data_IF_202597957732
#
_entry.id   IF_202597957732
#
_cell.length_a   1.000
_cell.length_b   1.000
_cell.length_c   1.000
_cell.angle_alpha   90.00
_cell.angle_beta   90.00
_cell.angle_gamma   90.00
#
_symmetry.space_group_name_H-M   'P 1'
#
loop_
_entity.id
_entity.type
_entity.pdbx_description
1 polymer ?
#
# COMPACT_ATOMS: atom_id res chain seq x y z
N UNK A 1 -26.12 22.62 5.90
CA UNK A 1 -25.18 23.56 5.43
C UNK A 1 -23.98 22.77 4.30
N UNK A 2 -23.91 23.46 3.62
CA UNK A 2 -22.82 23.31 2.62
C UNK A 2 -21.28 23.62 3.21
N UNK A 3 -20.73 22.37 3.61
CA UNK A 3 -19.62 22.75 4.39
C UNK A 3 -18.28 22.54 3.32
N UNK A 4 -18.00 23.43 2.82
CA UNK A 4 -16.69 23.93 1.26
C UNK A 4 -15.84 22.41 1.85
N UNK A 5 -15.64 21.91 0.79
CA UNK A 5 -14.50 21.21 0.50
C UNK A 5 -13.48 21.58 1.35
N UNK A 6 -12.79 23.05 0.95
CA UNK A 6 -11.53 23.29 2.04
C UNK A 6 -11.81 23.46 3.40
N UNK A 7 -13.19 23.72 3.72
CA UNK A 7 -13.59 24.09 5.08
C UNK A 7 -13.46 22.36 6.02
N UNK A 8 -13.73 21.13 4.64
CA UNK A 8 -13.50 20.35 5.63
C UNK A 8 -12.05 19.67 5.94
N UNK A 9 -11.40 20.27 4.75
CA UNK A 9 -9.74 19.72 5.02
C UNK A 9 -9.01 20.39 5.98
N UNK A 10 -9.44 21.72 6.38
CA UNK A 10 -8.85 22.47 7.97
C UNK A 10 -9.71 22.11 8.33
N UNK A 11 -10.68 21.60 8.56
CA UNK A 11 -11.51 20.78 10.07
C UNK A 11 -10.72 19.50 10.21
N UNK A 12 -10.27 18.65 9.63
CA UNK A 12 -9.93 17.36 9.17
C UNK A 12 -8.40 17.94 9.93
N UNK A 13 -7.62 18.62 9.48
CA UNK A 13 -6.43 19.19 9.68
C UNK A 13 -5.94 19.55 11.52
N UNK A 14 -7.15 20.34 11.68
CA UNK A 14 -7.63 20.38 13.10
C UNK A 14 -7.59 19.39 14.08
N UNK A 15 -8.89 18.38 13.65
CA UNK A 15 -9.12 17.22 13.86
C UNK A 15 -7.73 16.33 14.17
N UNK A 16 -6.76 15.96 12.84
CA UNK A 16 -5.43 15.18 12.81
C UNK A 16 -4.45 15.99 14.16
N UNK A 17 -4.46 17.48 13.93
CA UNK A 17 -3.50 17.86 14.93
C UNK A 17 -3.85 17.46 16.44
N UNK A 18 -5.72 18.10 16.66
CA UNK A 18 -5.86 17.47 18.18
C UNK A 18 -5.73 16.27 18.75
N UNK A 19 -5.56 15.02 17.54
CA UNK A 19 -5.66 13.65 17.73
C UNK A 19 -3.81 13.39 17.73
N UNK A 20 -3.16 14.25 17.24
CA UNK A 20 -1.76 14.03 17.56
C UNK A 20 -1.48 14.64 18.93
N UNK A 21 -2.42 15.54 19.46
CA UNK A 21 -1.97 16.74 20.43
C UNK A 21 -2.72 15.91 21.84
N UNK A 22 -3.56 14.89 21.46
CA UNK A 22 -4.49 14.16 22.31
C UNK A 22 -3.39 13.06 22.83
N UNK A 23 -1.90 12.93 22.14
CA UNK A 23 -1.15 11.79 21.93
C UNK A 23 -2.10 10.57 21.89
N UNK A 24 -3.18 10.12 22.05
CA UNK A 24 -4.13 8.92 21.47
C UNK A 24 -5.61 9.74 21.88
N UNK A 25 -6.60 9.37 20.61
CA UNK A 25 -7.78 9.38 20.66
C UNK A 25 -8.38 9.08 21.60
N UNK A 26 -9.20 8.96 22.60
CA UNK A 26 -9.84 8.25 23.42
C UNK A 26 -10.73 7.45 22.64
N UNK A 27 -11.11 5.95 23.27
CA UNK A 27 -12.26 5.38 22.74
C UNK A 27 -14.10 6.23 22.72
N UNK A 28 -14.03 6.74 23.42
CA UNK A 28 -15.12 7.70 23.34
C UNK A 28 -15.29 8.52 22.17
N UNK A 29 -14.31 9.19 21.35
CA UNK A 29 -13.93 9.60 20.06
C UNK A 29 -14.06 8.55 18.66
N UNK A 30 -14.17 7.37 18.80
CA UNK A 30 -14.34 6.41 17.87
C UNK A 30 -14.99 6.49 16.58
N UNK A 31 -16.26 7.36 17.26
CA UNK A 31 -17.58 7.98 16.30
C UNK A 31 -17.13 8.75 15.17
N UNK A 32 -16.23 9.73 15.57
CA UNK A 32 -15.77 10.61 14.56
C UNK A 32 -14.84 9.84 13.38
N UNK A 33 -14.14 8.94 13.90
CA UNK A 33 -13.21 7.51 13.10
C UNK A 33 -14.47 7.35 11.89
N UNK A 34 -15.31 6.68 12.14
CA UNK A 34 -16.31 6.13 11.36
C UNK A 34 -17.53 6.65 10.85
N UNK A 35 -18.12 7.69 11.76
CA UNK A 35 -19.26 8.66 11.15
C UNK A 35 -18.37 10.02 10.55
N UNK A 36 -17.53 10.59 10.17
CA UNK A 36 -16.87 11.44 9.59
C UNK A 36 -15.61 11.09 8.90
N UNK A 37 -14.84 10.54 9.41
CA UNK A 37 -13.79 10.46 8.32
C UNK A 37 -13.61 9.37 7.25
N UNK A 38 -14.09 7.71 7.88
CA UNK A 38 -14.07 6.89 6.72
C UNK A 38 -15.14 7.30 5.68
N UNK A 39 -16.39 8.16 5.80
CA UNK A 39 -17.18 7.94 5.00
C UNK A 39 -16.52 8.99 3.68
N UNK A 40 -15.51 10.25 3.87
CA UNK A 40 -14.97 10.80 3.18
C UNK A 40 -14.16 10.10 2.01
N UNK A 41 -13.67 8.42 2.23
CA UNK A 41 -13.19 8.31 1.17
C UNK A 41 -14.30 7.39 0.00
N UNK A 42 -15.93 7.83 0.22
CA UNK A 42 -16.96 7.13 -0.42
C UNK A 42 -16.79 7.60 -1.83
N UNK A 43 -16.23 9.28 -2.31
CA UNK A 43 -16.48 9.63 -2.84
C UNK A 43 -15.87 9.08 -4.28
N UNK A 44 -16.20 8.83 -5.50
CA UNK A 44 -15.05 8.62 -6.88
C UNK A 44 -15.13 9.75 -7.68
N UNK A 45 -15.40 10.83 -7.32
CA UNK A 45 -15.99 12.48 -7.66
C UNK A 45 -14.46 12.34 -8.01
N UNK A 46 -14.30 13.20 -9.56
CA UNK A 46 -13.06 14.20 -9.94
C UNK A 46 -13.20 15.54 -9.99
N UNK A 47 -12.40 16.51 -9.76
CA UNK A 47 -11.97 17.81 -9.52
C UNK A 47 -11.94 18.18 -11.49
N UNK A 48 -11.33 17.41 -11.74
CA UNK A 48 -10.69 17.27 -13.56
C UNK A 48 -10.32 16.07 -14.01
N UNK A 49 -9.92 16.22 -15.02
CA UNK A 49 -9.77 14.87 -15.56
C UNK A 49 -8.41 13.81 -14.71
N UNK A 50 -7.68 14.37 -13.85
CA UNK A 50 -6.66 13.55 -13.44
C UNK A 50 -6.76 13.60 -12.38
N UNK A 51 -7.31 14.32 -11.17
CA UNK A 51 -7.20 14.98 -10.08
C UNK A 51 -8.87 14.47 -9.44
N UNK A 52 -8.42 13.43 -8.36
CA UNK A 52 -9.48 13.17 -7.68
C UNK A 52 -10.01 13.74 -6.61
N UNK A 53 -11.30 14.08 -6.40
CA UNK A 53 -11.78 14.46 -5.47
C UNK A 53 -11.33 14.41 -3.66
N UNK A 54 -11.17 13.19 -3.84
CA UNK A 54 -10.37 12.78 -2.46
C UNK A 54 -8.85 13.54 -2.17
N UNK A 55 -8.56 13.67 -2.98
CA UNK A 55 -6.62 14.31 -2.98
C UNK A 55 -7.05 16.00 -2.27
N UNK A 56 -8.16 16.58 -1.95
CA UNK A 56 -8.26 17.59 -1.52
C UNK A 56 -8.44 17.55 0.13
N UNK A 57 -8.57 16.28 0.21
CA UNK A 57 -8.64 15.54 1.94
C UNK A 57 -8.01 14.99 2.46
N UNK A 58 -6.94 14.15 1.15
CA UNK A 58 -6.32 12.88 1.57
C UNK A 58 -5.22 12.87 2.87
N UNK A 59 -4.46 13.91 3.22
CA UNK A 59 -3.31 14.10 3.72
C UNK A 59 -3.70 13.96 5.16
N UNK A 60 -4.69 14.96 5.42
CA UNK A 60 -5.34 15.36 6.66
C UNK A 60 -6.15 13.61 6.98
N UNK A 61 -6.59 13.30 6.16
CA UNK A 61 -7.02 12.10 6.68
C UNK A 61 -6.54 10.55 6.48
N UNK A 62 -5.40 10.26 6.13
CA UNK A 62 -4.53 9.47 6.55
C UNK A 62 -3.84 9.89 7.67
N UNK A 63 -3.69 11.26 8.13
CA UNK A 63 -2.92 11.23 9.39
C UNK A 63 -4.06 11.37 11.21
N UNK A 64 -5.32 11.24 10.32
CA UNK A 64 -6.15 11.21 11.58
C UNK A 64 -6.59 9.72 11.93
N UNK A 65 -6.58 8.97 10.84
CA UNK A 65 -7.01 7.41 10.96
C UNK A 65 -5.62 7.30 11.24
N UNK A 66 -3.90 6.98 11.36
CA UNK A 66 -3.29 6.74 11.84
C UNK A 66 -3.62 7.39 13.34
N UNK A 67 -3.10 8.21 13.77
CA UNK A 67 -3.58 8.84 15.04
C UNK A 67 -5.10 7.97 15.84
N UNK A 68 -5.56 7.58 15.05
CA UNK A 68 -6.81 6.80 15.98
C UNK A 68 -6.22 5.52 16.03
N UNK A 69 -5.32 4.44 15.10
CA UNK A 69 -5.27 3.24 14.90
C UNK A 69 -3.92 3.15 16.32
N UNK A 70 -3.19 4.62 16.12
CA UNK A 70 -2.21 4.53 17.36
C UNK A 70 -2.66 4.62 18.62
N UNK A 71 -3.61 5.05 19.29
CA UNK A 71 -4.61 5.57 20.07
C UNK A 71 -5.50 4.48 20.39
N UNK A 72 -6.23 3.21 19.46
CA UNK A 72 -6.84 2.24 20.02
C UNK A 72 -6.44 1.18 18.54
N UNK A 73 -5.64 0.15 18.92
CA UNK A 73 -5.47 -1.03 17.64
C UNK A 73 -6.09 -1.79 17.48
N UNK A 74 -7.07 -1.57 18.18
CA UNK A 74 -8.44 -2.96 17.63
C UNK A 74 -9.15 -2.23 16.97
N UNK A 75 -9.10 -1.29 16.44
CA UNK A 75 -9.56 -0.78 15.30
C UNK A 75 -9.20 -1.27 14.05
N UNK A 76 -8.00 -1.42 14.13
CA UNK A 76 -6.78 -1.89 12.25
C UNK A 76 -7.51 -2.73 11.71
N UNK A 77 -8.14 -3.80 11.83
CA UNK A 77 -9.60 -4.70 11.68
C UNK A 77 -10.37 -4.19 10.51
N UNK A 78 -11.33 -3.41 11.62
CA UNK A 78 -12.51 -2.73 10.76
C UNK A 78 -12.22 -1.72 9.88
N UNK A 79 -10.90 -0.85 9.91
CA UNK A 79 -10.53 -0.02 9.48
C UNK A 79 -10.14 -0.23 7.96
N UNK A 80 -9.11 -0.91 7.61
CA UNK A 80 -8.63 -1.83 7.04
C UNK A 80 -9.55 -2.58 5.92
N UNK A 81 -10.86 -3.05 6.62
CA UNK A 81 -11.88 -3.73 6.01
C UNK A 81 -12.63 -2.62 5.24
N UNK A 82 -12.66 -1.27 6.11
CA UNK A 82 -13.77 -0.52 5.52
C UNK A 82 -12.96 0.22 3.89
N UNK A 83 -11.46 0.65 4.36
CA UNK A 83 -10.49 1.27 3.00
C UNK A 83 -10.51 0.54 2.32
N UNK A 84 -10.39 -0.90 2.31
CA UNK A 84 -10.73 -1.85 0.80
C UNK A 84 -11.80 -1.80 0.66
N UNK A 85 -13.02 -1.41 1.24
CA UNK A 85 -14.63 -1.40 0.38
C UNK A 85 -14.58 -0.11 -0.36
N UNK A 86 -13.90 1.15 -0.12
CA UNK A 86 -13.85 2.04 -1.12
C UNK A 86 -13.05 2.04 -2.31
N UNK A 87 -12.71 1.24 -2.73
CA UNK A 87 -11.91 1.23 -3.77
C UNK A 87 -12.81 1.04 -5.28
N UNK A 88 -12.24 1.82 -6.14
CA UNK A 88 -13.16 2.05 -7.22
C UNK A 88 -13.58 0.56 -7.62
N UNK A 89 -15.21 0.73 -8.36
CA UNK A 89 -15.42 -0.41 -9.25
C UNK A 89 -15.56 -0.17 -10.40
N UNK A 90 -15.08 -1.78 -10.83
CA UNK A 90 -14.57 -1.92 -11.99
C UNK A 90 -14.92 -1.40 -13.29
N UNK A 91 -16.91 -1.25 -13.38
CA UNK A 91 -17.39 -0.25 -13.96
C UNK A 91 -17.21 1.39 -13.63
N UNK A 92 -16.25 1.61 -13.10
CA UNK A 92 -16.09 3.21 -12.83
C UNK A 92 -14.62 3.17 -12.33
N UNK A 93 -13.73 2.94 -13.03
CA UNK A 93 -12.29 2.43 -12.48
C UNK A 93 -11.80 4.15 -12.13
N UNK A 94 -11.44 4.17 -11.01
CA UNK A 94 -10.98 5.79 -11.18
C UNK A 94 -9.12 5.63 -10.30
N UNK A 95 -8.36 5.18 -11.38
CA UNK A 95 -6.85 4.98 -11.16
C UNK A 95 -6.27 6.17 -10.20
N UNK A 96 -6.47 7.66 -10.05
CA UNK A 96 -5.55 8.58 -9.31
C UNK A 96 -6.34 8.10 -7.72
N UNK A 97 -7.40 7.76 -7.32
CA UNK A 97 -8.04 7.27 -6.12
C UNK A 97 -7.63 5.97 -5.91
N UNK A 98 -7.02 4.80 -6.72
CA UNK A 98 -6.47 4.04 -6.81
C UNK A 98 -5.15 3.94 -5.58
N UNK A 99 -4.48 5.15 -6.72
CA UNK A 99 -2.79 5.69 -6.07
C UNK A 99 -3.15 5.81 -4.67
N UNK A 100 -4.41 7.35 -3.99
CA UNK A 100 -4.21 7.66 -2.90
C UNK A 100 -4.82 6.27 -2.17
N UNK A 101 -5.82 5.33 -1.94
CA UNK A 101 -5.65 4.26 -1.37
C UNK A 101 -4.68 3.72 -1.27
N UNK A 102 -4.11 2.89 -1.95
CA UNK A 102 -2.78 2.14 -1.78
C UNK A 102 -1.70 3.05 -0.88
N UNK A 103 -1.63 4.43 -0.86
CA UNK A 103 -0.88 5.34 -0.34
C UNK A 103 -1.08 5.05 1.77
N UNK A 104 -2.41 5.16 1.63
CA UNK A 104 -3.44 4.91 2.66
C UNK A 104 -2.84 3.68 3.40
N UNK A 105 -3.32 2.59 2.29
CA UNK A 105 -2.96 1.48 3.00
C UNK A 105 -1.97 0.96 3.91
N UNK A 106 -0.60 1.69 2.74
CA UNK A 106 1.13 1.11 3.27
C UNK A 106 0.85 1.99 4.61
N UNK A 107 0.22 3.40 4.67
CA UNK A 107 0.62 3.69 6.13
C UNK A 107 -0.01 3.29 7.31
N UNK A 108 -1.18 2.96 7.33
CA UNK A 108 -2.06 2.21 8.11
C UNK A 108 -1.52 0.69 8.49
N UNK A 109 -0.68 -0.27 7.23
CA UNK A 109 -0.20 -1.64 7.64
C UNK A 109 1.06 -1.37 8.60
N UNK A 110 1.62 -0.17 8.19
CA UNK A 110 3.03 0.37 9.03
C UNK A 110 2.73 0.35 9.73
N UNK A 111 1.32 1.25 10.48
CA UNK A 111 1.46 1.42 11.93
C UNK A 111 0.34 0.12 12.83
N UNK A 112 0.19 -0.49 12.33
CA UNK A 112 -0.99 -2.05 12.50
C UNK A 112 0.42 -2.82 12.96
N UNK A 113 -0.30 -3.60 14.37
CA UNK A 113 0.24 -4.84 14.96
C UNK A 113 0.58 -5.94 14.57
N UNK A 114 0.97 -7.20 15.03
CA UNK A 114 1.20 -8.29 14.03
C UNK A 114 -0.12 -8.81 14.01
N UNK A 115 -0.96 -8.43 15.23
CA UNK A 115 -2.44 -9.16 15.42
C UNK A 115 -3.50 -8.43 14.27
N UNK A 116 -3.58 -7.29 13.70
CA UNK A 116 -4.15 -6.69 13.00
C UNK A 116 -4.58 -7.55 11.60
N UNK A 117 -4.01 -8.56 11.26
CA UNK A 117 -4.62 -9.81 10.03
C UNK A 117 -4.67 -10.71 10.18
N UNK A 118 -4.63 -11.11 11.74
CA UNK A 118 -4.93 -12.51 11.89
C UNK A 118 -6.40 -12.89 11.57
N UNK A 119 -7.61 -12.15 11.40
CA UNK A 119 -8.81 -12.60 10.89
C UNK A 119 -8.31 -12.57 9.23
N UNK A 120 -8.52 -14.28 8.67
CA UNK A 120 -8.24 -14.57 7.83
C UNK A 120 -8.95 -14.10 6.50
N UNK A 121 -10.17 -13.76 6.79
CA UNK A 121 -10.99 -13.19 5.35
C UNK A 121 -10.95 -11.24 5.42
N UNK A 122 -10.10 -10.73 6.58
CA UNK A 122 -9.59 -9.07 6.25
C UNK A 122 -7.83 -10.18 5.29
N UNK A 123 -7.53 -10.29 6.07
CA UNK A 123 -5.86 -11.21 5.26
C UNK A 123 -6.31 -11.17 3.84
N UNK A 124 -7.03 -11.69 3.30
CA UNK A 124 -7.28 -12.38 2.06
C UNK A 124 -7.97 -11.31 1.18
N UNK A 125 -8.84 -10.39 1.71
CA UNK A 125 -9.56 -9.79 1.34
C UNK A 125 -8.48 -8.57 1.19
N UNK A 126 -7.49 -8.00 1.86
CA UNK A 126 -6.19 -7.18 1.47
C UNK A 126 -5.21 -7.55 0.69
N UNK A 127 -5.05 -9.20 0.71
CA UNK A 127 -4.07 -9.84 -0.41
C UNK A 127 -4.43 -9.74 -2.01
N UNK A 128 -5.66 -10.03 -1.63
CA UNK A 128 -6.55 -10.00 -3.28
C UNK A 128 -6.16 -8.42 -4.00
N UNK A 129 -7.26 -7.65 -2.78
CA UNK A 129 -7.08 -6.17 -3.33
C UNK A 129 -5.46 -5.55 -4.08
N UNK A 130 -4.51 -5.84 -3.12
CA UNK A 130 -3.10 -5.38 -3.33
C UNK A 130 -2.63 -5.94 -4.78
N UNK A 131 -3.01 -7.78 -4.94
CA UNK A 131 -2.16 -8.59 -5.81
C UNK A 131 -3.46 -7.77 -7.45
N UNK A 132 -4.29 -7.68 -6.87
CA UNK A 132 -5.30 -7.27 -8.13
C UNK A 132 -4.68 -5.86 -9.03
N UNK A 133 -3.84 -5.07 -7.78
CA UNK A 133 -3.00 -3.98 -8.84
C UNK A 133 -1.92 -3.88 -9.53
N UNK A 134 -1.32 -5.31 -9.34
CA UNK A 134 -0.12 -5.65 -10.14
C UNK A 134 -0.38 -5.91 -11.51
N UNK A 135 -1.61 -5.92 -12.13
CA UNK A 135 -2.12 -6.52 -13.61
C UNK A 135 -1.72 -5.36 -14.46
N UNK A 136 -0.98 -6.16 -15.78
CA UNK A 136 -0.32 -5.21 -16.78
C UNK A 136 -1.76 -4.79 -17.61
N UNK A 137 -2.86 -5.17 -17.53
CA UNK A 137 -3.69 -4.04 -17.70
C UNK A 137 -4.71 -3.22 -17.42
N UNK A 138 -3.96 -2.84 -15.97
CA UNK A 138 -4.15 -1.36 -14.94
C UNK A 138 -2.74 -0.52 -15.63
N UNK A 139 -3.38 0.55 -15.04
CA UNK A 139 -2.82 1.64 -15.04
C UNK A 139 -1.53 1.90 -14.34
N UNK A 140 -0.88 1.89 -15.08
CA UNK A 140 1.10 1.66 -14.16
C UNK A 140 1.40 2.24 -13.08
N UNK A 141 1.00 3.16 -13.04
CA UNK A 141 0.40 4.15 -11.50
C UNK A 141 0.19 3.74 -10.42
N UNK A 142 -0.92 2.56 -10.92
CA UNK A 142 -1.72 1.49 -9.47
C UNK A 142 -0.67 0.56 -9.55
N UNK A 143 0.21 -0.08 -10.12
CA UNK A 143 0.70 -1.34 -10.37
C UNK A 143 2.34 -0.58 -9.49
N UNK A 144 3.11 0.07 -10.00
CA UNK A 144 3.70 1.09 -9.23
C UNK A 144 3.56 1.49 -7.40
N UNK A 145 2.28 2.04 -7.62
CA UNK A 145 2.58 1.99 -5.79
C UNK A 145 1.86 0.98 -5.06
N UNK A 146 1.47 0.06 -5.71
CA UNK A 146 1.28 -0.82 -4.79
C UNK A 146 2.69 -1.75 -4.85
N UNK A 147 3.55 -2.30 -5.68
CA UNK A 147 4.83 -2.44 -5.69
C UNK A 147 5.66 -1.82 -3.93
N UNK A 148 5.63 -0.51 -3.95
CA UNK A 148 6.15 0.39 -2.76
C UNK A 148 5.53 -0.73 -1.68
N UNK A 149 4.46 -1.46 -1.05
CA UNK A 149 4.56 -1.87 -0.37
C UNK A 149 5.43 -2.94 0.29
N UNK A 150 6.47 -3.72 -0.38
CA UNK A 150 7.51 -4.46 -0.43
C UNK A 150 8.90 -3.38 0.14
N UNK A 151 8.67 -2.15 -0.42
CA UNK A 151 9.93 -1.17 0.13
C UNK A 151 9.78 -0.76 1.23
N UNK A 152 8.44 -0.34 2.33
CA UNK A 152 8.14 -0.23 3.20
C UNK A 152 8.74 -1.34 4.46
N UNK A 153 9.90 -1.08 5.26
CA UNK A 153 9.96 -1.95 6.41
C UNK A 153 8.98 -2.29 7.23
N UNK A 154 8.18 -1.47 7.66
CA UNK A 154 7.09 -1.67 8.84
C UNK A 154 6.27 -2.83 8.09
N UNK A 155 5.99 -2.37 6.96
CA UNK A 155 4.78 -3.18 6.08
C UNK A 155 5.65 -4.82 5.57
N UNK A 156 6.95 -4.91 5.30
CA UNK A 156 7.88 -5.91 5.06
C UNK A 156 7.47 -7.03 6.58
N UNK A 157 8.01 -6.19 7.57
CA UNK A 157 7.98 -6.97 8.68
C UNK A 157 6.63 -7.70 9.33
N UNK A 158 5.40 -6.70 8.76
CA UNK A 158 4.03 -6.89 8.77
C UNK A 158 3.48 -8.40 7.93
N UNK A 159 4.06 -8.34 6.89
CA UNK A 159 3.71 -9.36 6.14
C UNK A 159 4.39 -10.78 6.19
N UNK A 160 6.09 -10.67 6.59
CA UNK A 160 6.81 -11.95 7.29
C UNK A 160 6.07 -12.66 8.57
N UNK A 161 5.27 -11.82 9.58
CA UNK A 161 4.45 -12.60 10.12
C UNK A 161 3.48 -13.46 9.45
N UNK A 162 2.94 -13.34 8.50
CA UNK A 162 1.93 -13.99 7.92
C UNK A 162 2.39 -14.62 6.54
N UNK A 163 3.81 -14.86 6.36
CA UNK A 163 4.28 -14.89 5.34
C UNK A 163 3.82 -16.08 4.53
N UNK A 164 3.33 -17.31 5.38
CA UNK A 164 2.77 -18.86 4.77
C UNK A 164 1.87 -18.63 4.30
N UNK A 165 1.34 -17.44 4.52
CA UNK A 165 -0.32 -17.39 3.63
C UNK A 165 0.01 -16.41 2.19
N UNK A 166 0.65 -15.25 2.48
CA UNK A 166 1.27 -14.15 1.71
C UNK A 166 1.90 -14.52 0.71
N UNK A 167 3.31 -15.47 0.72
CA UNK A 167 3.98 -15.54 -0.11
C UNK A 167 3.51 -16.94 -1.33
N UNK A 168 2.80 -17.57 -0.94
CA UNK A 168 1.91 -18.63 -2.04
C UNK A 168 1.04 -18.31 -2.76
N UNK A 169 0.19 -17.07 -2.24
CA UNK A 169 -0.64 -16.19 -3.07
C UNK A 169 -0.26 -15.63 -4.33
N UNK A 170 0.48 -14.28 -3.55
CA UNK A 170 1.26 -13.09 -4.05
C UNK A 170 2.07 -13.57 -4.87
N UNK A 171 3.07 -14.67 -4.84
CA UNK A 171 4.20 -14.67 -6.07
C UNK A 171 3.93 -15.02 -7.56
N UNK A 172 2.66 -15.83 -7.35
CA UNK A 172 2.12 -16.30 -8.47
C UNK A 172 1.80 -15.05 -9.57
N UNK A 173 0.85 -14.07 -8.57
CA UNK A 173 0.42 -13.00 -9.56
C UNK A 173 1.78 -11.85 -9.80
N UNK A 174 2.65 -11.77 -9.24
CA UNK A 174 3.91 -11.11 -9.53
C UNK A 174 4.29 -11.81 -11.01
N UNK A 175 4.35 -12.91 -10.73
CA UNK A 175 5.25 -13.96 -11.95
C UNK A 175 4.05 -13.10 -13.26
N UNK A 176 2.88 -13.40 -13.36
CA UNK A 176 2.14 -13.21 -14.29
C UNK A 176 1.88 -11.88 -14.40
N UNK A 177 2.03 -11.11 -13.57
CA UNK A 177 1.85 -9.23 -13.76
C UNK A 177 3.95 -9.64 -14.65
N UNK A 178 4.57 -9.97 -14.72
CA UNK A 178 6.25 -9.78 -14.92
C UNK A 178 5.65 -10.07 -16.94
N UNK A 179 5.01 -10.94 -16.54
CA UNK A 179 5.26 -11.89 -17.87
C UNK A 179 3.95 -10.81 -19.68
N UNK A 180 3.20 -9.79 -18.29
CA UNK A 180 2.44 -9.12 -19.08
C UNK A 180 2.86 -7.63 -19.16
N UNK A 181 3.50 -7.15 -18.22
CA UNK A 181 3.39 -5.56 -17.78
C UNK A 181 4.46 -5.30 -18.87
N UNK A 182 4.16 -4.04 -19.94
CA UNK A 182 4.71 -3.54 -20.91
C UNK A 182 6.13 -2.17 -19.58
N UNK A 183 5.75 -1.86 -18.81
CA UNK A 183 6.65 -0.54 -18.46
C UNK A 183 7.58 -1.80 -17.71
N UNK A 184 8.94 -0.84 -17.89
CA UNK A 184 10.19 -1.00 -17.68
C UNK A 184 10.13 -1.22 -16.03
N UNK A 185 10.26 0.09 -15.73
CA UNK A 185 10.32 0.19 -14.45
C UNK A 185 9.17 -0.52 -13.23
N UNK A 186 8.21 -1.01 -13.69
CA UNK A 186 7.46 -1.94 -13.07
C UNK A 186 8.01 -3.30 -13.04
N UNK A 187 8.51 -3.85 -14.47
CA UNK A 187 9.20 -4.68 -14.42
C UNK A 187 10.54 -5.36 -13.59
N UNK A 188 11.03 -4.02 -13.13
CA UNK A 188 12.03 -3.70 -11.97
C UNK A 188 11.57 -4.00 -10.82
N UNK A 189 10.34 -3.18 -10.66
CA UNK A 189 10.03 -3.46 -9.00
C UNK A 189 9.22 -4.61 -8.44
N UNK A 190 8.93 -5.44 -9.59
CA UNK A 190 7.99 -6.19 -9.34
C UNK A 190 9.28 -7.39 -9.32
N UNK A 191 10.61 -7.54 -9.76
CA UNK A 191 11.90 -8.10 -9.25
C UNK A 191 12.31 -8.07 -8.16
N UNK A 192 12.22 -7.17 -7.53
CA UNK A 192 12.51 -6.29 -5.85
C UNK A 192 11.40 -7.32 -5.02
N UNK A 193 9.90 -6.87 -5.14
CA UNK A 193 9.23 -7.72 -4.87
C UNK A 193 9.35 -9.20 -4.23
N UNK A 194 9.55 -9.69 -5.59
CA UNK A 194 9.81 -11.49 -5.76
C UNK A 194 11.49 -11.16 -4.92
N UNK A 195 12.19 -11.00 -4.69
CA UNK A 195 13.23 -11.12 -3.92
C UNK A 195 13.13 -11.15 -2.45
N UNK A 196 12.16 -10.25 -2.78
CA UNK A 196 11.77 -9.77 -1.04
C UNK A 196 10.93 -11.05 -0.51
N UNK A 197 10.23 -11.41 -1.29
CA UNK A 197 9.40 -12.76 -0.82
C UNK A 197 10.25 -14.31 -0.64
N UNK A 198 11.12 -13.93 -1.55
CA UNK A 198 12.11 -15.62 -1.92
C UNK A 198 12.63 -14.83 -0.66
N UNK A 199 13.56 -13.92 -0.14
CA UNK A 199 14.05 -13.66 1.59
C UNK A 199 13.26 -14.00 2.46
N UNK A 200 11.86 -13.85 2.68
CA UNK A 200 11.18 -13.86 3.60
C UNK A 200 10.58 -15.69 3.86
N UNK A 201 10.07 -16.11 2.90
CA UNK A 201 9.83 -17.78 2.84
C UNK A 201 10.44 -18.62 1.66
N UNK A 202 11.38 -18.44 1.75
CA UNK A 202 12.55 -19.56 0.71
C UNK A 202 11.23 -20.55 0.29
N UNK A 203 10.76 -21.04 1.51
CA UNK A 203 10.39 -22.36 0.64
C UNK A 203 8.55 -22.25 0.75
N UNK A 204 8.13 -21.36 1.24
CA UNK A 204 6.93 -20.56 0.67
C UNK A 204 7.03 -20.53 -1.20
N UNK A 205 8.05 -19.76 -1.16
CA UNK A 205 8.40 -19.29 -2.62
C UNK A 205 8.42 -20.29 -3.60
N UNK A 206 9.30 -21.24 -3.41
CA UNK A 206 9.66 -22.57 -4.06
C UNK A 206 8.47 -23.67 -4.01
N UNK A 207 7.89 -23.88 -2.81
CA UNK A 207 6.28 -23.90 -3.37
C UNK A 207 5.42 -23.48 -4.15
N UNK A 208 5.32 -21.79 -4.08
CA UNK A 208 4.47 -21.31 -5.03
C UNK A 208 4.61 -21.61 -6.91
N UNK A 209 6.07 -21.63 -6.44
CA UNK A 209 6.63 -21.88 -8.33
C UNK A 209 6.33 -23.64 -8.60
N UNK A 210 5.63 -24.35 -8.07
CA UNK A 210 5.87 -25.58 -8.43
C UNK A 210 7.11 -26.43 -8.30
N UNK A 211 8.40 -25.88 -7.79
CA UNK A 211 9.30 -27.09 -7.55
C UNK A 211 10.23 -26.93 -8.75
N UNK A 212 9.91 -27.45 -9.57
CA UNK A 212 10.96 -27.63 -10.78
C UNK A 212 11.22 -26.37 -11.97
N UNK A 213 10.30 -25.32 -11.90
CA UNK A 213 10.54 -24.36 -12.13
C UNK A 213 11.45 -23.15 -11.04
N UNK A 214 11.68 -23.80 -9.95
CA UNK A 214 12.19 -22.29 -9.16
C UNK A 214 13.55 -21.93 -9.44
N UNK A 215 14.43 -22.60 -9.98
CA UNK A 215 15.41 -22.20 -10.47
C UNK A 215 15.39 -21.29 -11.73
N UNK A 216 14.33 -21.87 -13.09
CA UNK A 216 14.29 -20.48 -13.80
C UNK A 216 13.59 -19.54 -13.48
N UNK A 217 12.60 -19.78 -12.72
CA UNK A 217 11.53 -17.96 -12.22
C UNK A 217 12.68 -17.35 -11.23
N UNK A 218 13.76 -18.12 -10.07
CA UNK A 218 14.39 -16.91 -9.77
C UNK A 218 16.04 -16.58 -10.92
N UNK A 219 16.28 -17.17 -11.68
CA UNK A 219 17.17 -16.53 -12.81
C UNK A 219 16.33 -15.89 -13.67
N UNK A 220 14.93 -15.83 -13.96
CA UNK A 220 14.04 -15.21 -14.44
C UNK A 220 13.97 -13.31 -13.34
N UNK A 221 13.80 -13.31 -11.87
CA UNK A 221 13.65 -12.74 -11.37
C UNK A 221 15.10 -11.79 -11.10
N UNK A 222 16.48 -12.89 -11.23
CA UNK A 222 17.26 -12.00 -11.41
C UNK A 222 17.71 -10.97 -12.67
N UNK A 223 16.98 -11.46 -13.53
CA UNK A 223 17.03 -10.63 -14.82
C UNK A 223 16.35 -9.52 -14.71
N UNK A 224 15.19 -9.51 -14.42
CA UNK A 224 14.28 -8.37 -13.80
C UNK A 224 14.97 -7.45 -12.32
N UNK A 225 15.89 -8.12 -12.06
CA UNK A 225 16.36 -6.57 -11.20
C UNK A 225 18.01 -7.50 -10.76
N UNK A 226 19.00 -6.94 -12.74
CA UNK A 226 19.91 -6.97 -12.39
C UNK A 226 20.94 -6.15 -11.07
N UNK A 227 21.91 -6.85 -10.67
CA UNK A 227 22.23 -5.88 -8.97
C UNK A 227 22.57 -4.91 -9.32
N UNK A 228 21.90 -3.64 -8.63
CA UNK A 228 22.55 -2.39 -8.88
C UNK A 228 24.07 -2.38 -8.42
N UNK A 229 24.73 -1.27 -9.06
CA UNK A 229 25.63 -1.19 -8.98
C UNK A 229 26.46 -0.25 -7.67
N UNK A 230 26.24 -0.82 -6.80
CA UNK A 230 25.76 -0.33 -5.30
C UNK A 230 27.44 0.70 -5.53
N UNK A 231 28.50 0.25 -6.34
CA UNK A 231 29.46 1.92 -5.81
C UNK A 231 29.54 3.12 -7.11
N UNK A 232 28.29 2.71 -8.16
CA UNK A 232 27.73 3.68 -8.79
C UNK A 232 26.70 4.66 -8.50
N UNK A 233 26.03 3.86 -7.42
CA UNK A 233 24.85 4.78 -6.95
C UNK A 233 25.45 5.57 -5.30
N UNK A 234 26.58 4.41 -4.83
CA UNK A 234 26.92 5.89 -3.23
C UNK A 234 27.77 6.72 -4.44
N UNK A 235 28.67 6.80 -5.48
CA UNK A 235 29.21 7.53 -6.06
C UNK A 235 28.38 9.08 -6.93
N UNK A 236 27.06 8.18 -7.15
CA UNK A 236 26.24 9.30 -7.38
C UNK A 236 25.17 10.02 -6.31
N UNK A 237 25.54 9.55 -5.22
CA UNK A 237 24.75 9.77 -4.09
C UNK A 237 26.24 10.95 -3.38
N UNK A 238 27.45 10.73 -3.27
CA UNK A 238 28.47 11.08 -3.15
C UNK A 238 28.49 12.87 -3.83
N UNK A 239 28.03 12.49 -5.36
CA UNK A 239 28.11 13.28 -5.85
C UNK A 239 27.21 14.53 -5.98
N UNK A 240 25.83 13.99 -5.49
CA UNK A 240 24.85 14.83 -5.00
C UNK A 240 25.09 15.75 -3.70
N UNK A 241 25.67 15.03 -2.85
CA UNK A 241 26.11 15.55 -1.53
C UNK A 241 26.99 16.80 -2.01
N UNK A 242 28.42 17.00 -2.50
CA UNK A 242 29.31 17.31 -2.76
C UNK A 242 28.64 18.69 -3.70
N UNK A 243 27.49 18.72 -4.37
CA UNK A 243 27.19 19.68 -5.47
C UNK A 243 25.96 20.61 -4.49
N UNK A 244 25.62 20.17 -3.22
CA UNK A 244 25.19 21.02 -2.28
C UNK A 244 25.96 21.90 -1.38
N UNK A 245 27.12 21.84 -1.50
CA UNK A 245 28.29 22.52 -0.27
C UNK A 245 28.75 23.68 -1.52
#
# INVERSE_FOLDING_TARGET
AKISLVGAAAALDVLAGAAKGLRRPPKRHMWLLWEAVMPLHSSNGMLDDVTPLLSLVHRPLCLAEVAFLEGDPSCAGPLLRQLVSYWPPVAASNSSKEVLLLHELELLLEHCRPDALEDSELRELVVEKVTQCFSGDKNFRVAQRALLLFKADGVVSLLRHHQALIVPRVVPRLLAAAASHWNTTVLRMIGNALQVLDEMDPGGFEQALGGERCAEARAAVAKLCPPEDTAKLEAEAAARVGAMQ
#
